data_IF_579281566538
#
_entry.id   IF_579281566538
#
_cell.length_a   1.000
_cell.length_b   1.000
_cell.length_c   1.000
_cell.angle_alpha   90.00
_cell.angle_beta   90.00
_cell.angle_gamma   90.00
#
_symmetry.space_group_name_H-M   'P 1'
#
loop_
_entity.id
_entity.type
_entity.pdbx_description
1 polymer ?
#
# COMPACT_ATOMS: atom_id res chain seq x y z
N UNK A 1 -13.95 1.83 -14.70
CA UNK A 1 -14.97 1.62 -13.46
C UNK A 1 -16.26 2.06 -13.72
N UNK A 2 -17.18 1.39 -13.05
CA UNK A 2 -18.80 1.94 -13.52
C UNK A 2 -18.98 2.13 -11.68
N UNK A 3 -19.76 3.16 -11.75
CA UNK A 3 -20.21 3.72 -10.16
C UNK A 3 -21.61 4.06 -10.87
N UNK A 4 -22.20 3.08 -9.34
CA UNK A 4 -23.66 3.81 -9.44
C UNK A 4 -23.97 4.91 -8.65
N UNK A 5 -22.74 5.30 -7.29
CA UNK A 5 -22.74 6.17 -6.39
C UNK A 5 -22.75 7.80 -7.35
N UNK A 6 -23.68 8.59 -6.77
CA UNK A 6 -23.59 9.80 -7.53
C UNK A 6 -22.40 11.09 -7.02
N UNK A 7 -21.37 10.48 -6.30
CA UNK A 7 -20.31 11.12 -5.72
C UNK A 7 -18.95 10.21 -6.62
N UNK A 8 -18.99 10.06 -7.59
CA UNK A 8 -17.75 9.71 -8.67
C UNK A 8 -18.60 9.75 -9.78
N UNK A 9 -18.69 10.98 -10.94
CA UNK A 9 -18.79 11.12 -11.97
C UNK A 9 -18.21 10.11 -12.68
N UNK A 10 -18.84 9.61 -13.59
CA UNK A 10 -17.74 8.40 -14.58
C UNK A 10 -16.48 9.48 -15.09
N UNK A 11 -15.51 9.51 -14.83
CA UNK A 11 -14.23 9.50 -15.17
C UNK A 11 -14.18 8.51 -16.05
N UNK A 12 -13.90 10.01 -17.95
CA UNK A 12 -13.38 8.78 -18.85
C UNK A 12 -12.26 8.15 -18.72
N UNK A 13 -12.03 7.20 -19.30
CA UNK A 13 -11.31 5.98 -19.26
C UNK A 13 -9.78 6.66 -20.14
N UNK A 14 -10.48 7.65 -20.92
CA UNK A 14 -9.56 8.10 -22.22
C UNK A 14 -9.30 9.58 -22.06
N UNK A 15 -7.75 10.19 -22.28
CA UNK A 15 -7.66 11.71 -22.70
C UNK A 15 -7.14 12.00 -23.84
N UNK A 16 -7.30 13.08 -24.93
CA UNK A 16 -6.42 13.08 -26.10
C UNK A 16 -5.89 15.12 -25.40
N UNK A 17 -4.92 14.64 -25.51
CA UNK A 17 -4.00 16.21 -25.77
C UNK A 17 -3.95 16.48 -26.70
N UNK A 18 -3.45 17.82 -27.36
CA UNK A 18 -2.69 18.57 -28.47
C UNK A 18 -1.97 19.48 -28.37
N UNK A 19 -0.41 19.58 -28.49
CA UNK A 19 0.03 20.10 -28.37
C UNK A 19 1.16 20.36 -29.14
N UNK A 20 0.43 22.08 -30.20
CA UNK A 20 1.39 22.39 -31.58
C UNK A 20 0.89 21.28 -32.46
N UNK A 21 1.41 20.64 -32.68
CA UNK A 21 1.09 19.39 -34.16
C UNK A 21 1.73 18.12 -33.62
N UNK A 22 1.72 18.08 -32.09
CA UNK A 22 1.53 16.65 -31.75
C UNK A 22 0.51 16.62 -30.67
N UNK A 23 -0.52 14.99 -31.41
CA UNK A 23 -1.63 14.75 -30.96
C UNK A 23 -1.72 13.51 -30.00
N UNK A 24 -1.76 13.63 -28.10
CA UNK A 24 -1.36 11.92 -27.89
C UNK A 24 -2.79 11.45 -27.07
N UNK A 25 -2.81 10.15 -27.40
CA UNK A 25 -3.97 10.00 -26.64
C UNK A 25 -3.38 9.10 -25.33
N UNK A 26 -4.01 8.94 -24.09
CA UNK A 26 -3.91 8.43 -23.22
C UNK A 26 -5.05 7.63 -22.65
N UNK A 27 -4.95 6.27 -21.86
CA UNK A 27 -5.99 5.32 -21.38
C UNK A 27 -5.21 5.32 -20.12
N UNK A 28 -5.71 5.39 -19.24
CA UNK A 28 -5.92 5.35 -17.68
C UNK A 28 -6.72 3.95 -17.11
N UNK A 29 -5.64 3.11 -16.52
CA UNK A 29 -6.31 1.53 -15.78
C UNK A 29 -5.57 1.71 -14.42
N UNK A 30 -5.78 0.85 -13.70
CA UNK A 30 -5.98 0.79 -11.73
C UNK A 30 -5.91 -0.63 -11.79
N UNK A 31 -4.42 -1.42 -10.90
CA UNK A 31 -4.28 -2.58 -10.46
C UNK A 31 -5.77 -2.98 -9.74
N UNK A 32 -6.22 -4.54 -9.78
CA UNK A 32 -7.26 -4.59 -9.47
C UNK A 32 -7.13 -6.12 -8.69
N UNK A 33 -5.83 -6.75 -7.84
CA UNK A 33 -5.41 -7.61 -7.17
C UNK A 33 -4.99 -7.59 -5.70
N UNK A 34 -5.59 -6.16 -5.27
CA UNK A 34 -5.39 -5.87 -3.80
C UNK A 34 -6.51 -7.06 -2.92
N UNK A 35 -7.51 -7.63 -3.42
CA UNK A 35 -8.06 -8.61 -2.49
C UNK A 35 -8.09 -9.78 -3.26
N UNK A 36 -7.44 -11.34 -2.56
CA UNK A 36 -7.53 -12.04 -3.02
C UNK A 36 -8.69 -12.67 -2.88
N UNK A 37 -9.04 -13.29 -4.73
CA UNK A 37 -10.28 -13.65 -5.22
C UNK A 37 -11.02 -13.02 -5.70
N UNK A 38 -10.91 -11.56 -5.22
CA UNK A 38 -11.76 -10.04 -5.91
C UNK A 38 -11.05 -9.84 -6.81
N UNK A 39 -12.01 -9.27 -7.85
CA UNK A 39 -10.85 -7.68 -8.76
C UNK A 39 -11.17 -6.72 -7.90
N UNK A 40 -10.56 -6.31 -7.20
CA UNK A 40 -10.28 -4.97 -6.24
C UNK A 40 -9.10 -4.65 -5.93
N UNK A 41 -9.21 -2.80 -6.04
CA UNK A 41 -7.92 -2.26 -5.90
C UNK A 41 -7.20 -2.19 -4.54
N UNK A 42 -6.19 -2.20 -4.15
CA UNK A 42 -5.35 -2.11 -3.00
C UNK A 42 -5.46 -1.10 -2.07
N UNK A 43 -6.67 -1.12 -1.45
CA UNK A 43 -7.37 0.04 -0.70
C UNK A 43 -8.83 -0.89 0.26
N UNK A 44 -9.17 0.14 1.06
CA UNK A 44 -10.02 -0.87 2.42
C UNK A 44 -11.15 -0.97 1.51
N UNK A 45 -11.61 -1.93 1.37
CA UNK A 45 -12.94 -2.53 0.62
C UNK A 45 -13.96 -1.86 0.42
N UNK A 46 -14.54 -1.90 1.66
CA UNK A 46 -15.51 -0.71 2.50
C UNK A 46 -16.06 0.61 1.55
N UNK A 47 -14.51 1.20 1.07
CA UNK A 47 -14.71 2.57 0.76
C UNK A 47 -14.42 2.33 -1.01
N UNK A 48 -14.80 0.90 -1.11
CA UNK A 48 -15.43 0.98 -3.14
C UNK A 48 -17.09 -0.07 -2.62
N UNK A 49 -17.83 0.39 -1.67
CA UNK A 49 -18.64 -0.13 -1.91
C UNK A 49 -19.56 0.19 -3.14
N UNK A 50 -20.04 0.05 -4.14
CA UNK A 50 -21.32 0.33 -5.03
C UNK A 50 -20.01 0.06 -6.44
N UNK A 51 -18.94 0.38 -6.51
CA UNK A 51 -17.96 0.56 -7.34
C UNK A 51 -17.86 -1.16 -8.12
N UNK A 52 -17.45 -1.09 -9.25
CA UNK A 52 -17.01 -2.35 -10.25
C UNK A 52 -15.92 -1.91 -11.07
N UNK A 53 -14.85 -2.86 -10.55
CA UNK A 53 -13.62 -3.20 -11.70
C UNK A 53 -13.75 -4.43 -12.14
N UNK A 54 -12.92 -3.91 -13.39
CA UNK A 54 -12.44 -5.10 -13.87
C UNK A 54 -10.83 -5.13 -14.35
N UNK A 55 -10.37 -6.37 -14.68
CA UNK A 55 -9.38 -6.45 -14.79
C UNK A 55 -8.77 -5.99 -16.27
N UNK A 56 -7.62 -4.86 -16.15
CA UNK A 56 -7.41 -4.07 -17.35
C UNK A 56 -6.50 -5.08 -18.35
N UNK A 57 -6.39 -5.82 -18.12
CA UNK A 57 -5.92 -7.23 -19.75
C UNK A 57 -7.86 -7.58 -20.62
N UNK A 58 -8.92 -7.50 -19.49
CA UNK A 58 -9.58 -7.79 -20.41
C UNK A 58 -10.90 -6.69 -20.86
N UNK A 59 -9.88 -5.63 -21.01
CA UNK A 59 -10.92 -4.37 -21.50
C UNK A 59 -9.82 -3.47 -22.14
N UNK A 60 -8.35 -3.89 -22.09
CA UNK A 60 -7.59 -3.17 -23.11
C UNK A 60 -7.90 -3.02 -24.21
N UNK A 61 -8.02 -4.28 -24.74
CA UNK A 61 -7.95 -4.36 -26.45
C UNK A 61 -9.20 -3.24 -27.05
N UNK A 62 -10.32 -3.01 -26.25
CA UNK A 62 -11.19 -2.09 -26.58
C UNK A 62 -10.59 -0.82 -27.09
N UNK A 63 -8.95 -0.37 -27.35
CA UNK A 63 -8.85 0.64 -27.48
C UNK A 63 -7.65 0.42 -28.77
N UNK A 64 -7.51 -0.72 -28.91
CA UNK A 64 -6.52 -0.79 -30.32
C UNK A 64 -6.90 0.28 -31.64
N UNK A 65 -8.04 0.63 -31.77
CA UNK A 65 -8.05 1.62 -33.01
C UNK A 65 -7.91 2.97 -32.43
N UNK A 66 -8.15 3.52 -30.98
CA UNK A 66 -7.91 4.47 -29.97
C UNK A 66 -7.00 5.78 -31.06
N UNK A 67 -5.78 5.27 -31.15
CA UNK A 67 -5.14 6.25 -31.91
C UNK A 67 -5.61 6.26 -32.70
N UNK A 68 -5.91 5.88 -33.98
CA UNK A 68 -7.08 6.44 -35.55
C UNK A 68 -8.16 6.56 -35.24
N UNK A 69 -8.98 6.28 -34.16
CA UNK A 69 -10.14 6.98 -34.05
C UNK A 69 -10.14 8.57 -33.62
N UNK A 70 -9.18 8.46 -32.75
CA UNK A 70 -8.78 10.07 -32.08
C UNK A 70 -7.54 11.10 -33.26
N UNK A 71 -7.46 9.84 -34.32
CA UNK A 71 -5.91 10.73 -35.25
C UNK A 71 -4.64 11.44 -34.65
N UNK A 72 -4.03 10.61 -33.57
CA UNK A 72 -3.51 10.67 -32.51
C UNK A 72 -1.92 10.56 -33.48
N UNK A 73 -1.29 10.94 -32.77
CA UNK A 73 0.43 10.16 -33.05
C UNK A 73 0.57 9.33 -32.40
N UNK A 74 0.39 9.64 -31.01
CA UNK A 74 0.92 8.53 -29.84
C UNK A 74 -0.48 7.95 -29.58
N UNK A 75 -0.69 7.04 -28.80
CA UNK A 75 -1.11 6.54 -27.83
C UNK A 75 -0.65 5.68 -26.46
N UNK A 76 -0.71 6.43 -25.35
CA UNK A 76 -0.04 6.03 -24.03
C UNK A 76 -0.80 5.47 -22.80
N UNK A 77 -0.33 4.23 -22.78
CA UNK A 77 -1.06 3.37 -21.29
C UNK A 77 -0.71 4.83 -19.86
N UNK A 78 -1.18 5.08 -18.79
CA UNK A 78 -0.89 5.69 -17.70
C UNK A 78 -1.49 4.60 -16.92
N UNK A 79 -0.89 3.84 -16.23
CA UNK A 79 -0.76 2.43 -15.72
C UNK A 79 -0.59 2.50 -13.89
N UNK A 80 -1.33 2.00 -13.21
CA UNK A 80 -1.10 1.72 -11.80
C UNK A 80 -1.47 0.57 -11.60
N UNK A 81 -0.72 -0.39 -12.57
CA UNK A 81 -0.73 -1.49 -12.45
C UNK A 81 0.53 -2.74 -11.85
N UNK A 82 1.78 -1.61 -11.41
CA UNK A 82 2.70 -2.48 -11.34
C UNK A 82 3.54 -2.86 -12.36
N UNK A 83 4.96 -2.73 -12.10
CA UNK A 83 5.63 -3.01 -13.46
C UNK A 83 5.81 -5.04 -13.65
N UNK A 84 5.83 -5.75 -12.75
CA UNK A 84 5.64 -7.28 -12.73
C UNK A 84 5.42 -7.98 -11.85
N UNK A 85 4.42 -9.04 -11.64
CA UNK A 85 4.38 -9.51 -10.41
C UNK A 85 4.32 -11.02 -11.45
N UNK A 86 4.46 -12.58 -10.31
CA UNK A 86 4.77 -14.13 -10.27
C UNK A 86 3.32 -14.25 -10.54
N UNK A 87 2.78 -14.82 -11.63
CA UNK A 87 1.06 -15.86 -11.98
C UNK A 87 0.47 -15.01 -12.90
N UNK A 88 -0.85 -14.96 -12.85
CA UNK A 88 -1.63 -14.33 -13.74
C UNK A 88 -1.88 -12.98 -13.10
N UNK A 89 -0.94 -12.13 -12.46
CA UNK A 89 -1.57 -10.64 -12.15
C UNK A 89 -0.99 -9.81 -13.95
N UNK A 90 -2.14 -9.12 -13.87
CA UNK A 90 -1.78 -8.26 -14.72
C UNK A 90 -0.83 -6.99 -14.45
N UNK A 91 -0.29 -6.64 -15.23
CA UNK A 91 1.33 -5.80 -14.77
C UNK A 91 1.43 -5.20 -16.13
N UNK A 92 2.14 -3.87 -15.91
CA UNK A 92 3.00 -2.86 -17.02
C UNK A 92 3.40 -4.16 -17.97
N UNK A 93 4.23 -5.35 -17.54
CA UNK A 93 4.83 -6.19 -18.51
C UNK A 93 3.96 -6.75 -19.19
N UNK A 94 3.31 -7.22 -18.61
CA UNK A 94 2.18 -8.35 -19.31
C UNK A 94 1.31 -7.66 -20.19
N UNK A 95 1.04 -6.48 -20.12
CA UNK A 95 0.03 -5.42 -21.10
C UNK A 95 1.00 -4.69 -22.52
N UNK A 96 2.63 -4.69 -22.44
CA UNK A 96 3.27 -4.57 -23.31
C UNK A 96 3.10 -5.80 -24.43
N UNK A 97 3.28 -6.68 -23.26
CA UNK A 97 3.26 -7.88 -24.16
C UNK A 97 2.36 -8.36 -24.85
N UNK A 98 0.81 -8.20 -24.31
CA UNK A 98 -0.11 -8.49 -24.89
C UNK A 98 -0.63 -7.43 -25.65
N UNK A 99 -0.42 -6.57 -25.36
CA UNK A 99 -0.84 -4.97 -26.32
C UNK A 99 -0.43 -4.23 -26.69
N UNK A 100 0.59 -4.69 -27.91
CA UNK A 100 1.77 -3.62 -28.57
C UNK A 100 1.39 -2.50 -29.48
N UNK A 101 0.20 -2.50 -29.25
CA UNK A 101 -0.32 -1.37 -30.17
C UNK A 101 -0.38 0.13 -29.33
N UNK A 102 0.07 0.05 -28.13
CA UNK A 102 0.61 0.97 -26.82
C UNK A 102 2.19 1.64 -27.75
N UNK A 103 2.48 2.96 -27.70
CA UNK A 103 3.50 2.92 -28.03
C UNK A 103 4.21 3.75 -26.47
N UNK A 104 3.52 3.65 -25.29
CA UNK A 104 4.57 3.90 -24.40
C UNK A 104 3.46 3.91 -22.93
N UNK A 105 4.27 3.35 -22.04
CA UNK A 105 3.46 2.80 -20.60
C UNK A 105 4.56 3.69 -19.61
N UNK A 106 3.59 4.61 -18.96
CA UNK A 106 3.70 5.48 -17.82
C UNK A 106 3.37 4.88 -16.58
N UNK A 107 4.01 4.04 -16.10
CA UNK A 107 3.70 3.02 -14.73
C UNK A 107 3.88 3.42 -13.16
N UNK A 108 3.16 2.62 -12.57
CA UNK A 108 3.10 3.23 -10.95
C UNK A 108 2.92 1.80 -10.10
N UNK A 109 2.25 2.27 -8.94
CA UNK A 109 2.26 1.12 -7.69
C UNK A 109 3.42 0.24 -7.34
N UNK A 110 3.85 -0.02 -8.14
CA UNK A 110 5.43 -0.84 -7.57
C UNK A 110 6.53 -0.04 -6.82
N UNK A 111 6.38 1.25 -7.10
CA UNK A 111 7.48 2.23 -6.58
C UNK A 111 8.99 1.53 -7.51
N UNK A 112 8.83 0.76 -8.40
CA UNK A 112 10.15 0.55 -9.00
C UNK A 112 10.38 1.83 -10.15
N UNK A 113 12.01 1.94 -10.25
CA UNK A 113 12.36 2.73 -11.05
C UNK A 113 12.62 1.82 -12.97
N UNK A 114 11.80 2.20 -14.08
CA UNK A 114 11.66 1.06 -14.94
C UNK A 114 12.35 2.43 -15.96
N UNK A 115 13.11 1.64 -16.81
CA UNK A 115 13.09 1.79 -18.33
C UNK A 115 13.30 1.31 -19.25
N UNK A 116 12.54 0.61 -19.79
CA UNK A 116 12.86 -1.13 -20.82
C UNK A 116 11.36 -0.72 -21.78
N UNK A 117 11.47 -1.71 -22.53
CA UNK A 117 10.73 -1.64 -24.02
C UNK A 117 10.63 -3.12 -24.26
N UNK A 118 9.27 -3.70 -24.19
CA UNK A 118 8.77 -5.14 -24.43
C UNK A 118 7.83 -4.87 -25.84
N UNK A 119 8.12 -5.80 -26.65
CA UNK A 119 7.43 -5.56 -27.89
C UNK A 119 7.05 -4.35 -29.07
N UNK A 120 8.33 -3.61 -28.54
CA UNK A 120 8.01 -2.15 -29.46
C UNK A 120 7.27 -1.47 -28.06
N UNK A 121 7.04 -1.45 -27.32
CA UNK A 121 6.04 -0.99 -25.89
C UNK A 121 7.32 -0.15 -25.15
N UNK A 122 7.46 1.29 -24.95
CA UNK A 122 8.31 1.62 -24.04
C UNK A 122 7.76 1.57 -22.45
N UNK A 123 8.83 1.59 -21.70
CA UNK A 123 7.94 1.40 -19.96
C UNK A 123 8.87 2.25 -19.14
N UNK A 124 8.39 3.30 -18.66
CA UNK A 124 9.01 4.13 -17.54
C UNK A 124 8.65 4.45 -16.20
N UNK A 125 9.35 3.94 -15.30
CA UNK A 125 8.28 4.40 -14.03
C UNK A 125 9.69 5.33 -12.91
N UNK A 126 9.50 6.19 -12.28
CA UNK A 126 10.35 7.04 -11.52
C UNK A 126 10.98 6.80 -10.20
N UNK A 127 9.91 5.76 -10.01
CA UNK A 127 10.09 4.94 -8.41
C UNK A 127 9.07 5.63 -7.51
N UNK A 128 9.24 6.15 -6.34
CA UNK A 128 8.09 6.45 -5.44
C UNK A 128 8.92 7.93 -4.83
N UNK A 129 7.93 8.52 -4.05
CA UNK A 129 8.52 9.42 -3.00
C UNK A 129 9.03 10.84 -3.14
N UNK A 130 8.63 10.94 -5.18
CA UNK A 130 9.44 12.20 -5.56
C UNK A 130 10.96 12.23 -5.44
N UNK A 131 11.40 11.08 -5.29
CA UNK A 131 12.65 10.84 -5.30
C UNK A 131 13.51 11.16 -6.17
N UNK A 132 12.67 10.48 -7.49
CA UNK A 132 12.87 11.13 -9.39
C UNK A 132 12.00 11.81 -9.59
N UNK A 133 12.18 12.49 -10.91
CA UNK A 133 11.34 13.21 -11.73
C UNK A 133 11.87 12.98 -12.75
N UNK A 134 10.74 11.71 -13.65
CA UNK A 134 10.95 11.13 -14.75
C UNK A 134 10.56 12.04 -15.64
N UNK A 135 11.75 12.41 -16.76
CA UNK A 135 11.90 12.90 -17.94
C UNK A 135 11.78 12.45 -19.12
N UNK A 136 11.06 11.96 -20.24
CA UNK A 136 10.63 11.27 -21.14
C UNK A 136 10.81 12.59 -22.43
N UNK A 137 11.80 12.06 -23.03
CA UNK A 137 12.05 13.06 -24.12
C UNK A 137 11.76 12.09 -25.63
N UNK A 138 10.92 12.13 -26.13
CA UNK A 138 10.50 11.72 -27.60
C UNK A 138 10.88 12.73 -29.27
N UNK A 139 11.31 11.96 -30.03
CA UNK A 139 11.58 12.66 -31.41
C UNK A 139 10.36 11.46 -32.23
N UNK A 140 9.18 12.46 -32.41
CA UNK A 140 8.46 11.65 -33.26
C UNK A 140 8.29 12.16 -35.07
N UNK A 141 8.00 11.34 -35.67
CA UNK A 141 8.02 11.57 -36.75
C UNK A 141 6.76 10.44 -37.86
N UNK A 142 5.94 11.05 -38.16
CA UNK A 142 4.56 10.40 -39.12
C UNK A 142 3.80 8.97 -38.18
N UNK A 143 4.04 9.57 -36.68
CA UNK A 143 3.57 8.88 -35.89
C UNK A 143 3.76 7.88 -35.48
N UNK A 144 5.39 8.07 -34.99
CA UNK A 144 5.73 6.55 -34.82
C UNK A 144 7.19 7.20 -33.95
N UNK A 145 7.48 6.72 -33.08
CA UNK A 145 8.53 7.14 -31.79
C UNK A 145 10.23 6.58 -33.00
N UNK A 146 11.09 7.56 -33.17
CA UNK A 146 12.17 7.59 -34.11
C UNK A 146 13.14 7.37 -33.29
N UNK A 147 13.33 8.18 -31.82
CA UNK A 147 14.55 8.65 -30.83
C UNK A 147 13.56 8.91 -29.29
N UNK A 148 14.08 8.16 -28.55
CA UNK A 148 13.77 8.54 -27.13
C UNK A 148 15.11 8.67 -26.22
N UNK A 149 14.74 9.51 -24.96
CA UNK A 149 15.90 9.69 -24.07
C UNK A 149 14.88 9.69 -22.57
N UNK A 150 15.28 8.84 -21.64
CA UNK A 150 14.70 8.83 -20.65
C UNK A 150 15.77 9.40 -19.45
N UNK A 151 15.20 10.36 -18.75
CA UNK A 151 16.83 11.04 -17.81
C UNK A 151 15.55 10.99 -16.29
N UNK A 152 16.44 10.52 -14.92
CA UNK A 152 15.62 10.58 -13.39
C UNK A 152 16.35 11.93 -13.19
N UNK A 153 15.68 12.66 -12.44
CA UNK A 153 15.73 13.89 -11.99
C UNK A 153 16.01 13.96 -10.49
N UNK A 154 16.92 13.66 -9.60
CA UNK A 154 17.19 13.14 -8.16
C UNK A 154 16.85 14.35 -7.64
N UNK A 155 16.05 14.38 -6.89
CA UNK A 155 15.25 15.51 -6.24
C UNK A 155 15.20 15.38 -4.55
N UNK A 156 16.55 14.70 -4.14
CA UNK A 156 16.46 14.47 -2.79
C UNK A 156 16.87 15.87 -2.05
N UNK A 157 18.06 16.15 -2.95
CA UNK A 157 18.68 17.87 -2.41
C UNK A 157 18.19 19.15 -3.55
N UNK A 158 16.84 18.83 -4.29
CA UNK A 158 16.41 19.94 -4.96
C UNK A 158 16.39 21.47 -4.37
N UNK A 159 16.83 22.46 -4.81
CA UNK A 159 16.76 23.72 -3.56
C UNK A 159 16.02 24.42 -3.85
N UNK A 160 15.51 24.27 -4.86
CA UNK A 160 14.24 25.66 -5.10
C UNK A 160 12.85 25.08 -4.87
N UNK A 161 12.57 26.14 -4.19
CA UNK A 161 10.76 25.58 -3.69
C UNK A 161 10.15 27.41 -4.56
N UNK A 162 8.52 26.29 -4.83
CA UNK A 162 7.91 27.56 -4.96
C UNK A 162 7.90 27.98 -3.58
N UNK A 163 7.54 29.32 -3.75
CA UNK A 163 6.91 29.72 -2.49
C UNK A 163 5.60 29.88 -2.12
N UNK A 164 4.66 29.95 -2.68
CA UNK A 164 3.12 30.52 -2.49
C UNK A 164 2.99 28.40 -2.21
N UNK A 165 3.42 27.59 -2.85
CA UNK A 165 2.94 25.81 -2.85
C UNK A 165 3.88 26.08 -1.54
N UNK A 166 5.08 26.46 -0.89
CA UNK A 166 5.74 26.20 0.64
C UNK A 166 5.09 26.72 1.80
N UNK A 167 4.53 28.14 1.20
CA UNK A 167 3.84 28.79 2.34
C UNK A 167 2.29 27.60 2.35
N UNK A 168 1.49 27.16 1.31
CA UNK A 168 0.30 26.33 1.82
C UNK A 168 0.95 25.11 2.45
N UNK A 169 2.10 24.39 2.45
CA UNK A 169 2.46 23.23 2.78
C UNK A 169 2.74 23.74 4.31
N UNK A 170 3.34 24.61 4.63
CA UNK A 170 3.71 25.08 6.11
C UNK A 170 2.51 25.42 6.75
N UNK A 171 1.71 25.61 6.46
CA UNK A 171 -0.06 26.12 6.82
C UNK A 171 -0.69 24.53 6.79
N UNK A 172 -0.41 23.47 6.30
CA UNK A 172 -1.20 22.13 7.05
C UNK A 172 -0.32 21.69 7.89
N UNK A 173 1.66 21.88 7.86
CA UNK A 173 2.35 21.18 8.51
C UNK A 173 2.11 21.82 9.81
N UNK A 174 2.33 23.17 10.12
CA UNK A 174 2.44 23.93 11.57
C UNK A 174 0.76 23.87 12.23
N UNK A 175 0.00 22.75 12.01
CA UNK A 175 -1.16 22.50 12.91
C UNK A 175 -0.73 22.28 14.39
N UNK A 176 -0.72 23.22 15.62
CA UNK A 176 -0.37 22.85 16.80
C UNK A 176 -0.33 21.34 17.46
N UNK A 177 -1.78 20.72 16.25
CA UNK A 177 -2.42 19.49 16.78
C UNK A 177 -0.98 18.53 17.12
N UNK A 178 -0.69 18.85 15.83
CA UNK A 178 0.60 17.51 15.52
C UNK A 178 1.86 17.87 15.99
N UNK A 179 2.46 19.08 16.63
CA UNK A 179 2.93 19.06 17.48
C UNK A 179 2.98 18.70 19.03
N UNK A 180 1.72 18.12 19.58
CA UNK A 180 2.14 17.31 21.25
C UNK A 180 2.73 16.50 21.04
N UNK A 181 3.63 16.70 22.19
CA UNK A 181 4.68 15.47 22.47
C UNK A 181 3.32 14.41 23.48
N UNK A 182 3.49 13.41 23.26
CA UNK A 182 2.64 12.22 23.82
C UNK A 182 3.20 10.85 24.81
N UNK A 183 4.62 10.83 24.81
CA UNK A 183 5.61 9.90 25.25
C UNK A 183 7.17 10.29 24.40
N UNK A 184 7.70 9.53 24.63
CA UNK A 184 9.19 9.27 24.43
C UNK A 184 9.65 7.74 24.05
N UNK A 185 10.83 7.71 23.41
CA UNK A 185 11.15 6.49 22.55
C UNK A 185 12.58 6.45 22.78
N UNK A 186 13.59 5.20 23.11
CA UNK A 186 14.83 5.38 23.58
C UNK A 186 16.01 5.32 22.41
N UNK A 187 15.05 5.11 21.35
CA UNK A 187 16.18 4.45 20.13
C UNK A 187 15.02 5.12 18.60
N UNK A 188 15.83 5.36 18.17
CA UNK A 188 14.80 5.84 16.54
C UNK A 188 14.97 4.37 15.98
N UNK A 189 13.42 3.87 15.58
CA UNK A 189 12.60 2.94 14.75
C UNK A 189 12.15 3.02 13.45
N UNK A 190 12.77 1.99 12.63
CA UNK A 190 12.52 1.85 11.25
C UNK A 190 11.67 1.28 11.34
N UNK A 191 10.26 1.83 9.77
CA UNK A 191 9.25 1.34 9.36
C UNK A 191 9.64 -0.16 8.99
N UNK A 192 10.63 -0.66 8.18
CA UNK A 192 10.68 -2.00 7.82
C UNK A 192 10.84 -2.54 8.52
N UNK A 193 11.05 -2.32 10.13
CA UNK A 193 11.70 -3.79 10.91
C UNK A 193 10.99 -3.02 12.26
N UNK A 194 10.95 -2.27 13.07
CA UNK A 194 10.88 -2.09 14.76
C UNK A 194 9.82 -1.80 14.82
N UNK A 195 9.21 -0.80 14.05
CA UNK A 195 8.08 0.25 13.96
C UNK A 195 6.49 -0.49 13.98
N UNK A 196 6.54 -2.24 13.38
CA UNK A 196 6.13 -2.96 13.04
C UNK A 196 5.86 -3.47 14.58
N UNK A 197 6.33 -3.92 15.55
CA UNK A 197 6.30 -4.03 16.87
C UNK A 197 5.77 -3.42 17.62
N UNK A 198 5.94 -1.94 17.57
CA UNK A 198 5.47 -1.12 18.05
C UNK A 198 3.91 -0.84 17.64
N UNK A 199 3.83 -1.07 16.53
CA UNK A 199 1.79 -0.59 16.23
C UNK A 199 1.47 -2.06 17.14
N UNK A 200 1.81 -3.36 16.96
CA UNK A 200 1.19 -4.06 17.21
C UNK A 200 1.03 -3.94 18.89
N UNK A 201 2.19 -3.87 19.23
CA UNK A 201 1.96 -3.68 20.85
C UNK A 201 1.37 -2.67 21.35
N UNK A 202 1.25 -1.45 20.97
CA UNK A 202 0.61 -0.39 20.66
C UNK A 202 -1.30 -0.32 20.98
N UNK A 203 -2.04 -1.53 19.71
CA UNK A 203 -2.93 -1.72 19.91
C UNK A 203 -3.22 -2.69 20.63
N UNK A 204 -2.51 -4.33 20.85
CA UNK A 204 -2.46 -4.84 22.30
C UNK A 204 -2.84 -4.14 23.79
N UNK A 205 -1.68 -3.47 23.86
CA UNK A 205 -1.59 -3.04 24.86
C UNK A 205 -2.84 -2.03 25.40
N UNK A 206 -3.07 -0.76 24.71
CA UNK A 206 -4.74 -0.52 24.72
C UNK A 206 -5.92 -1.13 24.85
N UNK A 207 -5.96 -2.10 24.53
CA UNK A 207 -7.11 -3.54 24.57
C UNK A 207 -7.05 -4.49 25.69
N UNK A 208 -5.72 -4.55 26.30
CA UNK A 208 -5.56 -5.48 26.98
C UNK A 208 -5.82 -6.96 26.21
N UNK A 209 -5.90 -6.98 24.99
CA UNK A 209 -5.59 -8.30 24.15
C UNK A 209 -4.49 -9.35 24.48
N UNK A 210 -4.39 -10.45 23.57
CA UNK A 210 -3.20 -11.36 23.81
C UNK A 210 -2.66 -11.19 22.38
N UNK A 211 -2.96 -10.93 21.52
CA UNK A 211 -2.00 -10.40 20.53
C UNK A 211 -2.70 -9.37 19.42
N UNK A 212 -1.39 -8.88 18.28
CA UNK A 212 -1.98 -8.32 17.11
C UNK A 212 -1.58 -8.41 16.38
N UNK A 213 -2.06 -8.17 15.32
CA UNK A 213 -0.90 -8.22 13.43
C UNK A 213 -0.98 -6.66 12.68
N UNK A 214 -0.34 -6.80 11.64
CA UNK A 214 0.01 -5.45 11.48
C UNK A 214 0.77 -5.85 9.68
N UNK A 215 -0.02 -5.25 8.78
CA UNK A 215 0.43 -5.44 7.67
C UNK A 215 2.14 -4.87 7.30
N UNK A 216 2.48 -5.02 6.33
CA UNK A 216 4.09 -4.06 6.13
C UNK A 216 3.42 -2.70 5.27
N UNK A 217 3.05 -2.95 4.46
CA UNK A 217 1.76 -1.90 3.76
C UNK A 217 1.06 -1.00 4.40
N UNK A 218 0.89 -1.30 5.54
CA UNK A 218 0.24 -0.49 6.38
C UNK A 218 0.41 0.49 7.15
N UNK A 219 2.33 0.48 7.34
CA UNK A 219 3.12 1.08 8.54
C UNK A 219 3.82 2.71 6.89
N UNK A 220 3.78 3.91 7.75
CA UNK A 220 4.20 4.33 6.33
C UNK A 220 4.89 5.52 6.68
N UNK A 221 6.05 5.68 7.92
CA UNK A 221 6.89 6.36 8.36
C UNK A 221 7.76 5.08 9.68
N UNK A 222 9.10 5.89 9.63
CA UNK A 222 9.97 5.63 10.63
C UNK A 222 9.37 6.28 12.17
N UNK A 223 10.03 6.02 13.41
CA UNK A 223 9.75 6.67 14.52
C UNK A 223 10.89 7.29 15.20
N UNK A 224 10.89 8.51 15.31
CA UNK A 224 12.46 9.15 16.02
C UNK A 224 12.62 8.83 17.17
N UNK A 225 13.86 8.67 17.60
CA UNK A 225 14.62 8.89 18.96
C UNK A 225 14.35 10.32 19.70
N UNK A 226 14.01 10.17 20.61
CA UNK A 226 13.25 11.39 21.33
C UNK A 226 12.31 11.38 21.87
N UNK A 227 11.17 12.56 21.75
CA UNK A 227 9.96 13.26 22.09
C UNK A 227 9.26 12.45 20.98
N UNK A 228 8.51 12.01 21.41
CA UNK A 228 6.97 11.17 20.38
C UNK A 228 5.79 12.01 20.00
N UNK A 229 5.44 12.83 18.91
CA UNK A 229 4.37 14.18 18.60
C UNK A 229 3.46 13.05 18.02
N UNK A 230 1.89 13.38 18.04
CA UNK A 230 0.71 13.17 17.56
C UNK A 230 1.19 12.79 15.74
N UNK A 231 2.07 13.85 15.14
CA UNK A 231 2.52 13.93 13.84
C UNK A 231 3.16 12.33 13.47
N UNK A 232 3.75 12.32 14.51
CA UNK A 232 4.13 10.62 14.14
C UNK A 232 3.47 9.83 14.30
N UNK A 233 2.90 9.89 14.43
CA UNK A 233 1.57 8.36 14.83
C UNK A 233 0.49 8.57 13.53
N UNK A 234 0.15 9.53 13.30
CA UNK A 234 -0.44 9.70 12.11
C UNK A 234 0.22 9.04 10.56
N UNK A 235 1.94 9.87 10.70
CA UNK A 235 2.58 9.33 9.50
C UNK A 235 2.93 7.92 9.80
N UNK A 236 2.95 7.26 10.64
CA UNK A 236 3.08 5.88 10.91
C UNK A 236 1.55 5.13 10.49
N UNK A 237 0.68 5.75 10.72
CA UNK A 237 -0.73 5.33 10.43
C UNK A 237 -1.99 6.61 10.04
N UNK A 238 -1.77 6.20 8.55
CA UNK A 238 -2.42 7.66 7.66
C UNK A 238 -3.36 7.23 7.42
N UNK A 239 -4.05 6.25 7.60
CA UNK A 239 -5.16 5.36 6.79
C UNK A 239 -6.59 5.67 7.30
N UNK A 240 -6.73 5.84 8.74
CA UNK A 240 -7.50 6.06 9.36
C UNK A 240 -8.56 4.61 9.28
N UNK A 241 -7.97 3.57 9.64
CA UNK A 241 -8.34 1.71 9.46
C UNK A 241 -9.07 2.15 11.37
N UNK A 242 -10.77 1.42 11.35
CA UNK A 242 -11.00 1.17 12.61
C UNK A 242 -10.36 0.50 13.13
N UNK A 243 -10.57 0.24 14.53
CA UNK A 243 -9.82 -0.69 15.59
C UNK A 243 -10.95 -1.93 15.68
N UNK A 244 -10.93 -2.96 15.84
CA UNK A 244 -11.48 -4.04 15.91
C UNK A 244 -11.08 -5.26 17.11
N UNK A 245 -11.30 -5.71 17.72
CA UNK A 245 -11.40 -6.93 18.53
C UNK A 245 -11.85 -8.11 18.28
N UNK A 246 -10.93 -9.42 18.13
CA UNK A 246 -11.83 -10.88 17.71
C UNK A 246 -11.07 -11.56 18.36
N UNK A 247 -11.71 -12.79 18.73
CA UNK A 247 -11.32 -13.59 19.20
C UNK A 247 -11.61 -14.72 18.38
N UNK A 248 -10.27 -15.48 18.66
CA UNK A 248 -10.07 -16.36 17.48
C UNK A 248 -9.05 -17.91 17.99
N UNK A 249 -9.68 -19.18 17.52
CA UNK A 249 -8.78 -20.19 18.63
C UNK A 249 -7.11 -20.00 17.23
N UNK A 250 -6.11 -20.86 18.18
CA UNK A 250 -4.97 -21.35 17.39
C UNK A 250 -4.55 -21.92 16.49
N UNK A 251 -5.84 -22.42 15.98
CA UNK A 251 -6.00 -23.65 14.45
C UNK A 251 -6.62 -22.29 13.42
N UNK A 252 -7.01 -21.56 14.12
CA UNK A 252 -7.76 -20.24 12.82
C UNK A 252 -6.94 -19.35 12.58
N UNK A 253 -6.05 -19.31 13.61
CA UNK A 253 -4.98 -17.99 13.18
C UNK A 253 -3.75 -18.78 12.70
N UNK A 254 -3.72 -19.76 12.38
CA UNK A 254 -2.57 -21.17 11.51
C UNK A 254 -3.35 -20.62 10.29
N UNK A 255 -4.57 -21.37 9.97
CA UNK A 255 -5.10 -21.28 8.50
C UNK A 255 -4.98 -19.78 8.15
N UNK A 256 -5.00 -18.51 8.79
CA UNK A 256 -5.02 -17.35 8.40
C UNK A 256 -3.69 -17.05 7.86
N UNK A 257 -2.82 -17.56 8.28
CA UNK A 257 -1.19 -17.08 8.64
C UNK A 257 -0.67 -18.17 7.09
N UNK A 258 -1.20 -19.29 6.74
CA UNK A 258 -0.59 -20.53 5.99
C UNK A 258 -1.54 -19.89 5.06
N UNK A 259 -2.91 -19.75 4.92
CA UNK A 259 -3.91 -19.30 3.75
C UNK A 259 -3.39 -18.44 2.98
N UNK A 260 -3.27 -17.25 3.93
CA UNK A 260 -3.28 -15.98 3.12
C UNK A 260 -1.85 -15.90 2.45
N UNK A 261 -0.50 -16.68 3.13
CA UNK A 261 0.65 -15.94 2.90
C UNK A 261 1.27 -14.95 3.06
N UNK A 262 0.47 -13.91 3.67
CA UNK A 262 0.66 -12.71 4.35
C UNK A 262 2.13 -12.43 5.02
N UNK A 263 2.92 -11.43 5.07
CA UNK A 263 4.18 -11.01 5.59
C UNK A 263 3.17 -10.32 6.81
N UNK A 264 3.79 -10.52 7.93
CA UNK A 264 2.91 -9.40 9.07
C UNK A 264 3.66 -9.19 10.26
N UNK A 265 4.07 -8.14 10.90
CA UNK A 265 4.26 -8.12 12.07
C UNK A 265 3.26 -8.46 13.33
N UNK A 266 3.92 -8.88 14.37
CA UNK A 266 3.30 -9.16 15.57
C UNK A 266 3.67 -9.26 16.76
N UNK A 267 2.70 -9.09 17.85
CA UNK A 267 3.01 -8.92 19.55
C UNK A 267 2.30 -10.06 20.18
N UNK A 268 2.81 -10.52 21.40
CA UNK A 268 2.07 -10.88 22.30
C UNK A 268 2.43 -12.78 22.40
N UNK A 269 2.61 -13.34 20.98
CA UNK A 269 2.84 -14.37 21.10
C UNK A 269 4.26 -14.90 20.74
N UNK A 270 4.96 -15.91 20.40
CA UNK A 270 5.80 -16.48 19.07
C UNK A 270 5.30 -17.18 18.20
N UNK A 271 5.37 -16.99 16.81
CA UNK A 271 5.28 -17.35 15.57
C UNK A 271 6.41 -18.41 15.08
N UNK A 272 6.28 -19.54 14.93
CA UNK A 272 7.67 -20.06 14.15
C UNK A 272 6.72 -21.02 13.05
N UNK A 273 8.04 -20.86 11.94
CA UNK A 273 7.35 -22.20 10.86
C UNK A 273 8.76 -23.51 11.22
N UNK A 274 7.35 -24.08 11.77
CA UNK A 274 7.98 -25.95 11.66
C UNK A 274 7.96 -26.49 10.63
N UNK A 275 8.98 -27.13 9.96
CA UNK A 275 9.20 -28.22 8.79
C UNK A 275 8.48 -29.32 8.77
N UNK A 276 8.08 -29.52 9.82
CA UNK A 276 6.87 -30.44 9.76
C UNK A 276 5.27 -30.33 10.46
N UNK A 277 5.68 -29.49 11.39
CA UNK A 277 4.12 -29.02 12.04
C UNK A 277 3.34 -27.58 11.36
N UNK A 278 3.89 -26.95 10.03
CA UNK A 278 3.75 -25.74 9.77
C UNK A 278 3.78 -24.62 10.80
N UNK A 279 2.78 -23.68 10.88
CA UNK A 279 2.77 -22.52 11.39
C UNK A 279 2.68 -23.41 13.39
N UNK A 280 3.55 -22.47 13.90
CA UNK A 280 3.54 -22.97 15.46
C UNK A 280 3.49 -22.34 16.23
N UNK A 281 2.53 -21.15 16.92
CA UNK A 281 1.97 -20.26 18.16
C UNK A 281 2.12 -20.72 19.32
N UNK A 282 3.26 -19.71 19.77
CA UNK A 282 3.96 -20.41 21.27
C UNK A 282 3.38 -18.81 22.08
N UNK A 283 3.10 -19.15 23.46
CA UNK A 283 3.03 -17.83 24.81
C UNK A 283 4.67 -17.63 24.30
N UNK A 284 5.34 -16.49 25.38
CA UNK A 284 6.35 -15.78 25.48
C UNK A 284 7.63 -16.53 26.23
N UNK A 285 6.78 -17.50 27.42
CA UNK A 285 7.82 -18.70 27.77
C UNK A 285 8.11 -19.62 26.89
N UNK A 286 7.93 -19.36 25.79
CA UNK A 286 8.03 -20.72 24.50
C UNK A 286 6.89 -21.73 24.85
N UNK A 287 6.18 -22.20 25.81
CA UNK A 287 5.32 -23.13 25.63
C UNK A 287 3.98 -23.15 24.47
N UNK A 288 3.99 -23.79 23.80
CA UNK A 288 3.01 -23.88 22.94
C UNK A 288 1.42 -24.02 22.72
N UNK A 289 0.71 -23.16 22.53
CA UNK A 289 -0.50 -23.47 22.54
C UNK A 289 -1.42 -24.62 21.50
N UNK A 290 -1.84 -25.00 22.65
CA UNK A 290 -3.07 -26.21 21.89
C UNK A 290 -4.05 -25.26 20.66
N UNK A 291 -4.51 -26.64 19.67
CA UNK A 291 -5.03 -25.56 18.49
C UNK A 291 -6.73 -24.94 19.04
N UNK A 292 -7.31 -25.29 20.19
CA UNK A 292 -8.40 -25.03 20.55
C UNK A 292 -8.42 -23.84 21.86
N UNK A 293 -7.14 -23.40 21.69
CA UNK A 293 -6.75 -22.63 22.28
C UNK A 293 -7.29 -21.33 22.03
N UNK A 294 -8.25 -20.18 22.84
CA UNK A 294 -8.46 -18.96 22.07
C UNK A 294 -8.02 -17.53 22.90
N UNK A 295 -7.25 -17.10 21.38
CA UNK A 295 -6.64 -16.06 21.51
C UNK A 295 -7.53 -14.34 20.85
N UNK A 296 -7.21 -13.64 21.95
CA UNK A 296 -8.14 -12.20 21.51
C UNK A 296 -7.15 -11.65 21.08
N UNK A 297 -7.81 -10.98 19.99
CA UNK A 297 -6.28 -10.09 18.93
C UNK A 297 -7.16 -8.57 18.95
N UNK A 298 -6.22 -7.96 18.83
CA UNK A 298 -6.70 -6.37 18.43
C UNK A 298 -6.36 -5.93 17.28
N UNK A 299 -6.77 -5.59 16.00
CA UNK A 299 -6.23 -5.37 14.73
C UNK A 299 -6.67 -4.41 14.27
N UNK A 300 -6.32 -3.78 12.73
CA UNK A 300 -7.12 -2.71 12.58
C UNK A 300 -8.13 -3.45 11.23
N UNK A 301 -8.96 -2.70 10.84
CA UNK A 301 -10.48 -3.40 9.99
C UNK A 301 -9.71 -3.49 8.67
N UNK A 302 -8.85 -3.27 8.04
CA UNK A 302 -8.14 -3.72 6.78
C UNK A 302 -7.69 -4.90 6.66
N UNK A 303 -7.25 -5.26 7.47
CA UNK A 303 -6.96 -6.63 7.44
C UNK A 303 -7.68 -8.13 7.81
N UNK A 304 -8.80 -7.83 8.37
CA UNK A 304 -9.85 -8.63 8.71
C UNK A 304 -11.10 -8.63 6.85
N UNK A 305 -10.97 -6.98 6.66
CA UNK A 305 -11.49 -7.21 5.73
C UNK A 305 -11.50 -7.54 4.21
N UNK A 306 -9.82 -7.62 3.99
CA UNK A 306 -8.99 -8.39 2.89
C UNK A 306 -9.28 -9.45 2.86
N UNK A 307 -9.11 -10.38 4.27
CA UNK A 307 -9.06 -11.97 4.44
C UNK A 307 -10.39 -12.17 5.06
N UNK A 308 -11.21 -11.78 4.87
CA UNK A 308 -12.75 -12.12 5.20
C UNK A 308 -13.22 -13.47 5.47
N UNK A 309 -12.62 -14.44 4.89
CA UNK A 309 -12.93 -15.92 4.59
C UNK A 309 -12.07 -16.28 6.29
N UNK A 310 -10.91 -16.31 6.22
CA UNK A 310 -10.87 -16.22 7.58
C UNK A 310 -10.32 -15.73 9.24
N UNK A 311 -11.72 -14.29 9.33
CA UNK A 311 -11.87 -13.62 10.51
C UNK A 311 -13.37 -14.33 11.10
N UNK A 312 -13.50 -14.58 11.92
CA UNK A 312 -15.05 -14.41 12.44
C UNK A 312 -15.73 -13.04 12.19
N UNK A 313 -16.76 -12.64 12.72
CA UNK A 313 -17.16 -11.72 13.47
C UNK A 313 -16.59 -10.96 14.46
N UNK A 314 -16.31 -9.60 14.19
CA UNK A 314 -15.88 -9.36 15.68
C UNK A 314 -16.23 -9.19 16.78
N UNK A 315 -15.77 -9.29 18.15
CA UNK A 315 -16.58 -9.46 18.97
C UNK A 315 -16.58 -7.96 19.93
N UNK A 316 -15.64 -7.03 19.17
CA UNK A 316 -15.61 -5.32 19.35
C UNK A 316 -15.36 -4.85 18.38
N UNK A 317 -16.19 -3.81 18.09
CA UNK A 317 -16.35 -3.00 16.36
C UNK A 317 -15.87 -1.50 17.64
N UNK A 318 -14.62 -1.32 17.35
CA UNK A 318 -14.95 0.47 18.42
C UNK A 318 -14.93 1.57 17.40
N UNK A 319 -15.62 2.91 18.35
CA UNK A 319 -15.46 3.95 17.37
C UNK A 319 -14.35 4.62 17.43
N UNK A 320 -13.56 4.14 17.25
CA UNK A 320 -11.71 4.78 17.28
C UNK A 320 -10.89 3.89 16.27
N UNK A 321 -10.12 4.72 15.15
CA UNK A 321 -9.25 4.46 14.35
C UNK A 321 -7.69 3.84 14.77
N UNK A 322 -7.37 3.29 14.45
CA UNK A 322 -6.53 2.37 15.32
C UNK A 322 -5.22 3.33 15.49
N UNK A 323 -4.57 4.23 14.91
CA UNK A 323 -3.77 5.62 15.13
C UNK A 323 -4.21 6.43 16.52
N UNK A 324 -5.22 6.79 16.81
CA UNK A 324 -6.20 7.32 18.10
C UNK A 324 -5.76 6.24 19.19
N UNK A 325 -5.86 4.75 19.14
CA UNK A 325 -5.36 3.45 19.74
C UNK A 325 -3.94 4.19 20.28
N UNK A 326 -3.19 3.69 19.72
CA UNK A 326 -1.45 4.18 19.99
C UNK A 326 -1.66 5.58 20.22
N UNK A 327 -2.12 6.36 20.01
CA UNK A 327 -1.81 7.58 20.62
C UNK A 327 -2.12 7.32 22.17
N UNK A 328 -3.05 7.05 22.59
CA UNK A 328 -3.66 6.57 23.61
C UNK A 328 -3.05 5.74 24.68
N UNK A 329 -2.39 4.38 23.71
CA UNK A 329 -1.65 3.54 24.26
C UNK A 329 -0.08 4.60 24.94
N UNK A 330 0.52 5.07 24.02
CA UNK A 330 1.77 6.01 24.45
C UNK A 330 1.75 6.73 25.25
N UNK A 331 0.38 7.25 25.73
CA UNK A 331 0.12 8.27 26.42
C UNK A 331 -0.32 8.01 28.01
N UNK A 332 -0.39 6.32 28.11
CA UNK A 332 -0.25 5.69 29.27
C UNK A 332 0.55 5.29 29.80
N UNK A 333 1.69 5.34 28.87
CA UNK A 333 3.01 4.51 29.22
C UNK A 333 4.37 5.65 30.61
N UNK A 334 4.64 5.11 31.05
CA UNK A 334 5.27 5.82 32.72
C UNK A 334 6.47 5.94 31.93
N UNK A 335 7.49 5.26 31.38
CA UNK A 335 8.49 4.82 30.77
C UNK A 335 8.75 4.83 29.30
N UNK A 336 9.98 5.31 28.84
CA UNK A 336 9.77 5.53 27.03
C UNK A 336 10.24 4.24 26.56
N UNK A 337 9.68 4.12 25.18
CA UNK A 337 9.67 3.08 24.16
C UNK A 337 10.72 2.17 23.85
N UNK A 338 11.03 0.98 23.79
CA UNK A 338 12.41 0.78 23.83
C UNK A 338 11.74 -0.58 22.70
N UNK A 339 11.98 -0.92 21.96
CA UNK A 339 12.45 -1.77 20.51
C UNK A 339 13.66 -2.50 19.80
N UNK A 340 14.21 -2.25 20.75
CA UNK A 340 16.04 -2.68 20.47
C UNK A 340 15.97 -4.30 20.12
N UNK A 341 16.81 -4.69 19.31
CA UNK A 341 16.79 -6.14 19.07
C UNK A 341 15.47 -7.15 18.42
N UNK A 342 14.25 -5.57 18.24
CA UNK A 342 12.82 -6.18 18.18
C UNK A 342 12.69 -6.62 16.58
N UNK A 343 12.57 -7.96 15.92
CA UNK A 343 12.43 -8.78 15.00
C UNK A 343 10.55 -9.69 14.47
N UNK A 344 9.80 -8.74 14.92
CA UNK A 344 8.73 -9.76 15.28
C UNK A 344 8.08 -9.21 13.78
N UNK A 345 8.60 -10.14 12.95
CA UNK A 345 8.14 -10.45 11.78
C UNK A 345 7.84 -11.85 11.08
N UNK A 346 6.33 -12.41 10.72
CA UNK A 346 5.99 -13.41 9.95
C UNK A 346 5.50 -13.54 8.98
N UNK A 347 6.00 -14.48 7.89
CA UNK A 347 5.40 -14.39 6.54
C UNK A 347 5.77 -16.42 6.38
N UNK A 348 4.61 -16.63 6.31
CA UNK A 348 4.63 -18.40 5.87
C UNK A 348 5.47 -18.39 4.32
N UNK A 349 6.11 -19.46 4.15
CA UNK A 349 7.32 -20.25 3.56
C UNK A 349 7.00 -21.38 3.33
N UNK A 350 6.86 -22.01 2.19
CA UNK A 350 5.91 -24.02 1.28
C UNK A 350 7.40 -24.76 1.87
#
# INVERSE_FOLDING_TARGET
>A
MHSDSPLLEELPATATLTEENLKISFVGVVETNGMPGACMPSTHPSKLENLVFTDASQVLDQYSELKDETESDLLILLSHLGHYYQGEVTSDYSVAHDFPFFDLIIGGHSHSIQDTTINGVHIYQSGAYLHNLGKISLTVKNGEIISEDFELINLDDYPDKDEQINMKIEAYNNNPAFSEVIGSNSIYLTRNRTVGGFYTDALRGYLGTDMSFQNPGGIRSDLDEGDITILEIYRIDPFGNGLRKYEMTVAAIKDFLEGSGAGLYYSGVIIENDFAAGVVIKDEEGNIYPGDHVLSIAINDYIPTVYEDYFPDPVEVYDMITADAMIAWVRSLSEALSYDGCDRYFRYEE
#
